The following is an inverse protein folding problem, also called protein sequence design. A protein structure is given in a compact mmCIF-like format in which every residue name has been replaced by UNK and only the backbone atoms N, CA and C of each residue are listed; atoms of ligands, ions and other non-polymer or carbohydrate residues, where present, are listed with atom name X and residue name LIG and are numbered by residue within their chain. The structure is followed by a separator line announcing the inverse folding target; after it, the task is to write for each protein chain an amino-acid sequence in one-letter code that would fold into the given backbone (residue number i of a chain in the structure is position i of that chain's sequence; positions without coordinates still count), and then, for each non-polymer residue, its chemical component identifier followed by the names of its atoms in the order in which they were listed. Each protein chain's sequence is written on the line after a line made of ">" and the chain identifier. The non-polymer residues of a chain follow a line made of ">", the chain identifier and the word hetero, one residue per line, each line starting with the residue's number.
data_IF_762120642952
#
_entry.id   IF_762120642952
#
_cell.length_a   1.000
_cell.length_b   1.000
_cell.length_c   1.000
_cell.angle_alpha   90.00
_cell.angle_beta   90.00
_cell.angle_gamma   90.00
#
_symmetry.space_group_name_H-M   'P 1'
#
loop_
_entity.id
_entity.type
_entity.pdbx_description
1 polymer ?
#
# COMPACT_ATOMS: atom_id res chain seq x y z
N UNK A 1 3.53 -23.91 6.33
CA UNK A 1 2.28 -22.84 6.04
C UNK A 1 3.21 -21.74 5.31
N UNK A 2 1.87 -21.86 3.93
CA UNK A 2 2.24 -20.24 3.31
C UNK A 2 2.51 -19.47 3.85
N UNK A 3 3.48 -18.48 3.70
CA UNK A 3 3.55 -17.33 4.14
C UNK A 3 3.07 -16.04 3.45
N UNK A 4 1.39 -16.00 3.19
CA UNK A 4 0.84 -14.77 2.47
C UNK A 4 1.43 -13.50 2.11
N UNK A 5 2.03 -12.76 3.17
CA UNK A 5 2.72 -11.87 3.30
C UNK A 5 4.14 -11.72 2.34
N UNK A 6 4.77 -12.88 2.60
CA UNK A 6 6.33 -13.17 1.44
C UNK A 6 5.77 -13.30 0.33
N UNK A 7 4.69 -14.07 -0.05
CA UNK A 7 4.01 -14.25 -1.47
C UNK A 7 3.47 -12.65 -1.80
N UNK A 8 2.95 -11.97 -1.31
CA UNK A 8 2.70 -10.89 -1.71
C UNK A 8 3.29 -9.83 -2.16
N UNK A 9 5.23 -9.81 -1.19
CA UNK A 9 5.95 -9.07 -1.32
C UNK A 9 6.91 -9.52 -2.29
N UNK A 10 6.74 -10.41 -2.84
CA UNK A 10 7.45 -11.05 -3.86
C UNK A 10 6.85 -11.11 -5.51
N UNK A 11 5.45 -11.14 -5.08
CA UNK A 11 4.84 -10.53 -6.57
C UNK A 11 4.24 -9.19 -7.00
N UNK A 12 4.20 -8.61 -5.64
CA UNK A 12 3.32 -7.00 -5.87
C UNK A 12 4.35 -6.28 -5.78
N UNK A 13 5.24 -5.95 -7.15
CA UNK A 13 6.30 -4.88 -7.06
C UNK A 13 5.79 -3.68 -7.49
N UNK A 14 4.30 -3.50 -7.57
CA UNK A 14 3.65 -1.88 -7.89
C UNK A 14 2.62 -1.54 -6.87
N UNK A 15 2.86 -0.59 -6.07
CA UNK A 15 2.34 -0.08 -4.59
C UNK A 15 1.64 1.40 -5.06
N UNK A 16 0.59 1.21 -4.92
CA UNK A 16 0.03 2.69 -5.01
C UNK A 16 -0.54 2.90 -3.54
N UNK A 17 0.37 3.44 -3.30
CA UNK A 17 0.66 4.49 -1.84
C UNK A 17 -0.42 5.78 -1.34
N UNK A 18 -1.70 5.23 -0.72
CA UNK A 18 -2.91 6.16 -0.46
C UNK A 18 -2.39 6.77 1.12
N UNK A 19 -2.79 7.90 0.91
CA UNK A 19 -1.90 9.04 1.78
C UNK A 19 -0.54 9.19 2.12
N UNK A 20 0.11 9.02 0.93
CA UNK A 20 1.77 9.15 0.46
C UNK A 20 2.03 10.56 0.79
N UNK A 21 2.43 10.98 1.96
CA UNK A 21 3.24 12.14 2.05
C UNK A 21 4.28 13.05 1.82
N UNK A 22 4.75 13.86 1.17
CA UNK A 22 6.03 14.53 1.11
C UNK A 22 6.60 14.59 2.41
N UNK A 23 5.84 15.21 2.76
CA UNK A 23 6.87 15.62 4.07
C UNK A 23 7.30 14.39 5.50
N UNK A 24 9.00 14.67 4.99
CA UNK A 24 9.99 14.26 5.77
C UNK A 24 9.48 13.30 7.38
N UNK A 25 8.65 14.15 8.12
CA UNK A 25 8.50 13.64 9.52
C UNK A 25 6.85 12.97 9.73
N UNK A 26 6.17 12.79 8.18
CA UNK A 26 5.73 11.26 8.09
C UNK A 26 5.97 10.10 7.95
N UNK A 27 5.16 8.99 8.43
CA UNK A 27 6.05 7.50 8.09
C UNK A 27 6.17 7.26 6.90
N UNK A 28 5.25 7.51 6.54
CA UNK A 28 4.48 6.98 4.87
C UNK A 28 5.76 7.66 3.92
N UNK A 29 6.11 8.48 3.93
CA UNK A 29 7.36 8.64 3.37
C UNK A 29 8.49 8.29 3.26
N UNK A 30 8.59 8.08 4.87
CA UNK A 30 10.20 6.87 4.79
C UNK A 30 9.85 5.58 4.81
N UNK A 31 8.65 4.73 4.80
CA UNK A 31 8.13 3.47 4.46
C UNK A 31 8.23 2.97 2.89
N UNK A 32 7.17 4.26 1.93
CA UNK A 32 7.59 4.34 0.59
C UNK A 32 8.78 4.45 0.04
N UNK A 33 9.62 5.20 0.65
CA UNK A 33 11.49 5.66 0.09
C UNK A 33 11.74 3.68 -0.11
N UNK A 34 11.70 3.32 1.20
CA UNK A 34 12.26 2.11 1.52
C UNK A 34 11.80 1.19 0.70
N UNK A 35 10.66 1.26 0.40
CA UNK A 35 10.42 0.64 -0.78
C UNK A 35 10.71 0.58 -2.11
N UNK A 36 10.83 1.73 -2.42
CA UNK A 36 11.23 2.22 -3.60
C UNK A 36 12.93 1.84 -3.79
N UNK A 37 13.47 2.06 -2.87
CA UNK A 37 14.91 1.48 -2.91
C UNK A 37 15.20 0.06 -2.67
N UNK A 38 14.31 -0.21 -2.62
CA UNK A 38 14.43 -2.04 -2.96
C UNK A 38 13.34 -2.90 -3.92
N UNK A 39 13.38 -1.93 -4.67
CA UNK A 39 12.57 -2.37 -6.53
C UNK A 39 11.45 -2.45 -6.67
N UNK A 40 10.74 -1.56 -5.61
CA UNK A 40 9.15 -1.20 -5.57
C UNK A 40 8.70 -0.06 -6.20
N UNK A 41 7.99 -0.28 -7.27
CA UNK A 41 7.28 0.86 -8.20
C UNK A 41 6.20 1.93 -6.97
N UNK A 42 6.67 3.06 -6.79
CA UNK A 42 5.65 3.50 -6.01
C UNK A 42 4.95 4.53 -6.82
N UNK A 43 3.76 4.58 -6.63
CA UNK A 43 3.00 5.33 -7.17
C UNK A 43 2.04 6.12 -6.17
N UNK A 44 2.40 7.73 -6.03
CA UNK A 44 1.81 8.17 -4.76
C UNK A 44 0.29 9.11 -4.95
N UNK A 45 -0.53 8.39 -4.06
CA UNK A 45 -1.59 8.57 -4.26
C UNK A 45 -2.36 10.08 -3.02
N UNK A 46 -2.55 11.26 -3.51
CA UNK A 46 -3.15 12.14 -2.36
C UNK A 46 -3.47 13.47 -2.91
N UNK A 47 -4.47 13.72 -2.26
CA UNK A 47 -5.18 15.07 -3.16
C UNK A 47 -4.40 16.16 -2.87
N UNK A 48 -3.63 16.42 -1.75
CA UNK A 48 -2.82 17.23 -1.45
C UNK A 48 -1.18 17.41 -2.10
N UNK A 49 -0.69 16.61 -2.79
CA UNK A 49 0.37 16.50 -3.14
C UNK A 49 0.28 16.37 -5.06
N UNK A 50 1.50 17.31 -5.63
CA UNK A 50 1.59 16.96 -7.21
C UNK A 50 2.67 15.57 -7.36
N UNK A 51 3.93 15.90 -6.77
CA UNK A 51 4.63 14.72 -7.09
C UNK A 51 5.00 14.30 -5.34
N UNK A 52 5.79 13.06 -5.17
CA UNK A 52 6.32 12.95 -4.16
C UNK A 52 7.40 11.69 -4.95
N UNK A 53 8.63 11.44 -3.79
CA UNK A 53 10.02 10.82 -4.14
C UNK A 53 10.12 10.34 -5.52
N UNK A 54 9.92 11.72 -6.34
CA UNK A 54 10.49 12.22 -7.73
C UNK A 54 9.12 11.19 -8.54
N UNK A 55 8.09 11.07 -8.29
CA UNK A 55 7.14 10.29 -9.01
C UNK A 55 5.74 11.16 -9.05
N UNK A 56 4.94 10.70 -9.56
CA UNK A 56 3.94 11.91 -10.06
C UNK A 56 3.06 11.28 -8.96
N UNK A 57 1.94 11.86 -8.79
CA UNK A 57 1.25 12.11 -7.45
C UNK A 57 -0.22 12.22 -8.08
N UNK A 58 -1.14 11.16 -7.78
CA UNK A 58 -2.73 11.28 -8.60
C UNK A 58 -3.29 11.43 -7.30
N UNK A 59 -4.72 12.53 -7.34
CA UNK A 59 -5.89 12.70 -6.52
C UNK A 59 -6.10 11.63 -5.85
N UNK A 60 -6.38 10.23 -6.48
CA UNK A 60 -7.48 9.31 -5.84
C UNK A 60 -6.86 7.73 -6.56
N UNK A 61 -6.93 6.71 -6.60
CA UNK A 61 -6.97 5.70 -7.08
C UNK A 61 -7.53 5.44 -8.83
N UNK A 62 -8.46 6.23 -8.79
CA UNK A 62 -9.80 6.07 -9.93
C UNK A 62 -8.46 6.67 -10.90
N UNK A 63 -7.93 8.01 -10.40
CA UNK A 63 -6.85 8.64 -11.55
C UNK A 63 -5.87 8.23 -12.03
N UNK A 64 -5.53 6.88 -11.17
CA UNK A 64 -3.94 6.34 -11.55
C UNK A 64 -4.19 5.55 -12.71
N UNK A 65 -3.13 6.16 -14.06
CA UNK A 65 -3.59 5.48 -15.49
C UNK A 65 -2.79 4.14 -15.97
N UNK A 66 -2.02 4.12 -14.73
CA UNK A 66 -1.40 2.62 -15.35
C UNK A 66 -1.70 1.21 -13.80
N UNK A 67 -1.68 0.40 -14.00
CA UNK A 67 -2.14 -1.11 -13.21
C UNK A 67 -1.20 -1.19 -12.25
N UNK A 68 -1.89 -1.12 -10.64
CA UNK A 68 -1.29 -1.46 -9.39
C UNK A 68 -0.75 -2.43 -8.77
N UNK A 69 -0.35 -3.32 -8.14
CA UNK A 69 -0.66 -4.88 -7.50
C UNK A 69 -1.36 -4.49 -6.52
N UNK A 70 -0.66 -4.03 -5.60
CA UNK A 70 -0.97 -3.77 -4.10
C UNK A 70 -0.89 -2.01 -3.31
N UNK A 71 -2.21 -1.86 -2.92
CA UNK A 71 -3.17 -0.63 -2.46
C UNK A 71 -2.34 -0.61 -0.96
N UNK A 72 -1.07 0.38 -0.68
CA UNK A 72 -1.28 0.61 0.92
C UNK A 72 -1.59 1.71 0.92
N UNK A 73 -2.38 1.63 2.41
CA UNK A 73 -3.13 2.76 2.92
C UNK A 73 -2.86 3.24 3.98
N UNK A 74 -2.42 4.69 4.27
CA UNK A 74 -1.91 5.45 5.05
C UNK A 74 -2.90 6.39 5.54
N UNK A 75 -4.06 5.95 5.62
CA UNK A 75 -5.12 6.75 6.41
C UNK A 75 -6.26 6.50 7.07
N UNK A 76 -6.63 7.32 7.84
CA UNK A 76 -7.53 6.83 8.77
C UNK A 76 -8.23 5.74 8.52
N UNK A 77 -8.64 5.03 9.58
CA UNK A 77 -9.78 3.47 9.18
C UNK A 77 -10.82 3.89 8.93
N UNK A 78 -11.68 5.20 9.31
CA UNK A 78 -12.74 5.16 8.56
C UNK A 78 -12.85 5.74 7.08
N UNK A 79 -11.54 5.88 6.72
CA UNK A 79 -11.80 6.12 4.94
C UNK A 79 -11.48 4.59 4.01
N UNK A 80 -11.21 3.83 4.93
CA UNK A 80 -10.77 2.53 4.47
C UNK A 80 -11.78 1.72 3.10
N UNK A 81 -12.71 1.87 3.65
CA UNK A 81 -14.22 1.22 3.03
C UNK A 81 -13.99 2.45 1.44
N UNK A 82 -13.86 3.39 1.46
CA UNK A 82 -13.75 4.47 -0.17
C UNK A 82 -12.72 3.81 -0.94
N UNK A 83 -11.78 3.75 -0.17
CA UNK A 83 -10.04 3.02 -0.84
C UNK A 83 -10.34 2.05 -1.48
N UNK A 84 -11.15 0.89 -0.29
CA UNK A 84 -11.19 -0.57 -0.47
C UNK A 84 -12.35 -1.05 -2.16
N UNK A 85 -13.45 0.18 -2.48
CA UNK A 85 -13.87 0.64 -3.52
C UNK A 85 -13.10 0.78 -4.86
N UNK A 86 -12.11 1.67 -4.48
CA UNK A 86 -11.24 1.99 -5.76
C UNK A 86 -10.35 1.25 -6.14
N UNK A 87 -10.06 0.23 -5.03
CA UNK A 87 -9.11 -0.66 -5.40
C UNK A 87 -9.59 -1.79 -6.32
N UNK A 88 -10.66 -2.16 -6.09
CA UNK A 88 -11.46 -3.31 -6.57
C UNK A 88 -11.93 -2.64 -8.08
N UNK A 89 -12.56 -1.47 -8.43
CA UNK A 89 -12.43 -0.79 -9.13
C UNK A 89 -11.22 -1.08 -10.99
N UNK A 90 -10.16 -0.74 -9.97
CA UNK A 90 -8.73 -0.75 -10.53
C UNK A 90 -8.40 -1.84 -10.50
N UNK A 91 -8.79 -2.97 -10.25
CA UNK A 91 -8.63 -4.41 -10.67
C UNK A 91 -7.05 -5.02 -9.51
N UNK A 92 -6.64 -3.94 -8.15
CA UNK A 92 -5.48 -4.54 -8.05
C UNK A 92 -5.66 -6.11 -6.86
N UNK A 93 -4.47 -6.45 -6.67
CA UNK A 93 -4.68 -7.49 -6.47
C UNK A 93 -4.84 -7.62 -4.77
N UNK A 94 -4.34 -6.75 -4.26
CA UNK A 94 -4.03 -6.70 -2.57
C UNK A 94 -4.60 -5.17 -2.18
N UNK A 95 -5.12 -5.44 -0.89
CA UNK A 95 -5.01 -4.26 -0.36
C UNK A 95 -4.45 -4.43 1.47
N UNK A 96 -3.45 -3.66 1.24
CA UNK A 96 -2.69 -3.56 2.62
C UNK A 96 -2.82 -2.42 3.61
N UNK A 97 -3.77 -2.88 4.35
CA UNK A 97 -3.92 -1.49 5.76
C UNK A 97 -2.73 -1.40 6.51
N UNK A 98 -1.87 -0.42 6.69
CA UNK A 98 -0.57 0.10 7.38
C UNK A 98 -1.18 -0.26 9.28
N UNK A 99 -0.01 -0.24 9.77
CA UNK A 99 0.18 -0.14 10.97
C UNK A 99 -1.15 0.80 12.15
N UNK A 100 -2.29 0.36 12.56
CA UNK A 100 -2.95 1.56 13.26
C UNK A 100 -4.10 1.66 12.35
N UNK A 101 -4.30 1.32 10.95
CA UNK A 101 -5.15 1.10 9.72
C UNK A 101 -5.69 -0.70 10.37
N UNK A 102 -7.34 -0.03 10.72
CA UNK A 102 -8.24 -1.18 11.08
C UNK A 102 -9.11 -0.92 10.29
N UNK A 103 -10.14 -1.96 9.54
CA UNK A 103 -11.40 -1.89 9.31
C UNK A 103 -12.09 -3.23 8.79
N UNK A 104 -12.74 -3.87 9.37
CA UNK A 104 -12.65 -5.51 9.85
C UNK A 104 -13.63 -5.60 8.27
N UNK A 105 -15.11 -4.60 8.25
CA UNK A 105 -16.06 -4.90 7.02
C UNK A 105 -15.06 -4.72 5.88
N UNK A 106 -14.47 -3.25 5.85
CA UNK A 106 -13.89 -3.36 4.30
C UNK A 106 -12.62 -4.06 3.92
N UNK A 107 -12.05 -5.10 4.74
CA UNK A 107 -11.04 -6.27 5.03
C UNK A 107 -11.89 -7.32 4.20
N UNK A 108 -13.32 -7.63 5.09
CA UNK A 108 -14.73 -8.79 4.50
C UNK A 108 -14.92 -8.47 2.86
N UNK A 109 -15.39 -7.13 2.25
CA UNK A 109 -15.54 -6.44 1.32
C UNK A 109 -14.67 -7.01 0.00
N UNK A 110 -12.98 -6.42 0.62
CA UNK A 110 -12.19 -6.86 0.00
C UNK A 110 -11.56 -8.07 -0.58
N UNK A 111 -12.08 -9.11 -0.11
CA UNK A 111 -11.89 -10.74 0.51
C UNK A 111 -13.15 -11.03 -0.63
N UNK A 112 -14.14 -10.46 -0.46
CA UNK A 112 -15.37 -11.26 -1.50
C UNK A 112 -15.18 -10.59 -3.04
N UNK A 113 -14.70 -9.44 -3.24
CA UNK A 113 -14.38 -8.97 -4.52
C UNK A 113 -12.96 -9.57 -4.76
N UNK A 114 -12.15 -10.60 -4.10
CA UNK A 114 -11.12 -11.49 -4.59
C UNK A 114 -9.92 -11.09 -4.39
N UNK A 115 -9.95 -10.11 -3.41
CA UNK A 115 -8.50 -9.20 -3.45
C UNK A 115 -7.82 -9.89 -1.97
N UNK A 116 -6.67 -10.28 -1.98
CA UNK A 116 -5.85 -10.27 -0.62
C UNK A 116 -5.97 -9.50 0.32
N UNK A 117 -5.94 -9.29 1.69
CA UNK A 117 -5.86 -8.49 2.78
C UNK A 117 -4.81 -8.85 3.58
N UNK A 118 -4.22 -7.67 4.09
CA UNK A 118 -3.19 -7.54 5.65
C UNK A 118 -3.26 -6.02 6.02
N UNK A 119 -3.63 -6.39 7.16
CA UNK A 119 -4.32 -5.39 7.72
C UNK A 119 -3.49 -5.00 9.40
N UNK A 120 -3.38 -4.06 9.79
CA UNK A 120 -2.20 -3.78 11.01
C UNK A 120 -1.07 -4.51 10.43
N UNK A 121 -0.25 -3.64 9.49
CA UNK A 121 1.08 -4.59 9.68
C UNK A 121 1.65 -3.71 9.07
N UNK A 122 3.13 -2.77 9.15
CA UNK A 122 3.77 -1.99 8.50
C UNK A 122 4.53 -2.89 7.08
N UNK A 123 4.49 -2.25 6.02
CA UNK A 123 5.14 -3.20 4.80
C UNK A 123 6.83 -3.39 4.85
N UNK A 124 7.18 -1.85 5.19
CA UNK A 124 8.19 -1.95 5.53
C UNK A 124 8.54 -2.96 6.93
N UNK A 125 8.47 -2.99 7.45
CA UNK A 125 8.64 -3.98 9.03
C UNK A 125 8.79 -5.50 8.34
N UNK A 126 7.32 -5.51 7.42
CA UNK A 126 7.36 -7.20 7.13
C UNK A 126 8.09 -7.71 6.14
N UNK A 127 8.77 -6.63 5.05
CA UNK A 127 9.77 -6.80 3.95
C UNK A 127 11.04 -7.31 4.72
N UNK A 128 11.52 -6.06 5.45
CA UNK A 128 12.71 -6.59 5.91
C UNK A 128 13.02 -7.54 6.79
N UNK A 129 11.78 -7.71 7.92
CA UNK A 129 11.88 -9.56 8.55
C UNK A 129 12.25 -10.52 7.59
N UNK A 130 11.71 -10.13 6.40
CA UNK A 130 11.71 -11.52 5.19
C UNK A 130 12.77 -11.54 4.29
N UNK A 131 13.23 -10.69 4.23
CA UNK A 131 14.37 -10.33 3.18
C UNK A 131 15.74 -9.42 3.77
N UNK A 132 15.72 -9.14 4.75
CA UNK A 132 16.95 -8.28 5.49
C UNK A 132 17.49 -8.63 6.70
N UNK A 133 16.44 -8.98 7.82
CA UNK A 133 16.78 -9.95 8.97
C UNK A 133 17.18 -11.23 8.84
N UNK A 134 18.66 -11.12 9.49
CA UNK A 134 19.28 -12.37 9.89
C UNK A 134 20.46 -11.99 9.04
N UNK A 135 20.70 -10.99 8.31
CA UNK A 135 21.74 -10.76 7.32
C UNK A 135 22.82 -9.69 8.49
N UNK A 136 22.52 -9.65 9.66
CA UNK A 136 23.38 -9.12 10.56
C UNK A 136 24.43 -9.74 11.21
#
# INVERSE_FOLDING_TARGET
>A
MPDLIREILERGKTLAVVGLSSKIMRPSRGVADYMQRHGYRIIPVNPLEESVLGEKCYVSLDAVPEPFDVVVIFRRSEFVPEVVEGAIRKGAKVVWMQEGVIHEQAAERARAAGLKVVMDRCILKEYAKRFVAGRF
#
